data_IF_479249946251
#
_entry.id   IF_479249946251
#
_cell.length_a   1.000
_cell.length_b   1.000
_cell.length_c   1.000
_cell.angle_alpha   90.00
_cell.angle_beta   90.00
_cell.angle_gamma   90.00
#
_symmetry.space_group_name_H-M   'P 1'
#
loop_
_entity.id
_entity.type
_entity.pdbx_description
1 polymer ?
#
# COMPACT_ATOMS: atom_id res chain seq x y z
N UNK A 1 -9.88 12.92 -16.59
CA UNK A 1 -9.87 12.94 -15.38
C UNK A 1 -8.29 12.20 -14.85
N UNK A 2 -7.57 12.15 -14.00
CA UNK A 2 -6.46 11.44 -13.53
C UNK A 2 -6.41 10.35 -12.99
N UNK A 3 -5.35 9.75 -13.86
CA UNK A 3 -5.05 8.32 -14.19
C UNK A 3 -4.26 8.22 -12.87
N UNK A 4 -4.39 7.88 -11.88
CA UNK A 4 -4.02 7.28 -10.52
C UNK A 4 -3.66 6.15 -10.85
N UNK A 5 -2.80 5.70 -10.13
CA UNK A 5 -2.04 4.32 -9.80
C UNK A 5 -3.46 3.30 -8.97
N UNK A 6 -3.99 2.51 -9.36
CA UNK A 6 -4.86 1.59 -8.56
C UNK A 6 -4.12 0.13 -8.28
N UNK A 7 -4.62 -0.48 -7.32
CA UNK A 7 -4.07 -1.93 -6.82
C UNK A 7 -4.34 -2.71 -8.02
N UNK A 8 -3.34 -3.47 -8.05
CA UNK A 8 -2.93 -4.55 -9.34
C UNK A 8 -3.04 -5.49 -8.81
N UNK A 9 -3.13 -6.00 -7.41
CA UNK A 9 -2.79 -6.93 -6.86
C UNK A 9 -2.77 -7.64 -5.42
N UNK A 10 -3.61 -8.31 -5.31
CA UNK A 10 -3.83 -8.47 -3.48
C UNK A 10 -2.07 -9.90 -2.87
N UNK A 11 -1.74 -9.47 -2.12
CA UNK A 11 -0.58 -11.01 -1.64
C UNK A 11 -1.24 -11.23 0.07
N UNK A 12 -2.05 -12.33 0.52
CA UNK A 12 -2.21 -12.88 1.64
C UNK A 12 -1.96 -14.55 1.20
N UNK A 13 -0.92 -14.33 2.63
CA UNK A 13 0.13 -15.84 3.01
C UNK A 13 0.58 -15.12 4.27
N UNK A 14 1.25 -16.13 5.03
CA UNK A 14 1.75 -15.80 6.68
C UNK A 14 2.53 -14.82 6.95
N UNK A 15 3.47 -14.48 6.07
CA UNK A 15 4.45 -13.33 6.00
C UNK A 15 3.91 -12.04 5.49
N UNK A 16 2.94 -12.50 4.52
CA UNK A 16 2.27 -10.88 3.73
C UNK A 16 0.66 -10.92 4.09
N UNK A 17 0.62 -9.92 4.43
CA UNK A 17 -1.37 -9.69 4.31
C UNK A 17 -1.50 -7.91 3.70
N UNK A 18 -1.69 -7.95 2.62
CA UNK A 18 -2.26 -6.69 1.95
C UNK A 18 -3.41 -6.33 1.87
N UNK A 19 -4.30 -7.11 2.69
CA UNK A 19 -6.00 -7.46 3.28
C UNK A 19 -6.42 -5.84 3.67
N UNK A 20 -5.47 -5.44 4.49
CA UNK A 20 -5.36 -4.27 5.27
C UNK A 20 -5.72 -2.84 4.51
N UNK A 21 -4.69 -2.84 3.12
CA UNK A 21 -5.90 -1.65 2.42
C UNK A 21 -6.68 -1.69 2.04
N UNK A 22 -7.56 -2.40 2.16
CA UNK A 22 -8.73 -2.31 1.63
C UNK A 22 -9.80 -1.70 2.46
N UNK A 23 -9.65 -1.30 3.63
CA UNK A 23 -10.46 -1.09 5.06
C UNK A 23 -9.59 0.49 5.55
N UNK A 24 -8.07 0.24 5.26
CA UNK A 24 -7.52 1.82 5.75
C UNK A 24 -8.15 2.94 4.71
N UNK A 25 -8.45 3.53 5.96
CA UNK A 25 -8.96 4.97 5.23
C UNK A 25 -7.60 6.15 5.38
N UNK A 26 -7.97 6.20 4.24
CA UNK A 26 -6.49 7.08 3.70
C UNK A 26 -7.50 8.58 3.40
N UNK A 27 -6.45 10.01 3.93
CA UNK A 27 -6.89 11.04 4.23
C UNK A 27 -6.41 11.84 3.82
N UNK A 28 -7.18 12.97 3.29
CA UNK A 28 -6.73 14.02 2.34
C UNK A 28 -4.68 14.61 2.31
N UNK A 29 -4.36 14.69 3.93
CA UNK A 29 -2.90 14.80 4.22
C UNK A 29 -1.76 13.60 4.18
N UNK A 30 -2.57 12.50 3.98
CA UNK A 30 -1.77 11.30 4.60
C UNK A 30 -0.72 10.94 2.85
N UNK A 31 0.38 10.88 3.16
CA UNK A 31 1.73 10.62 2.31
C UNK A 31 2.27 9.25 2.67
N UNK A 32 2.04 7.32 1.72
CA UNK A 32 2.42 6.68 2.48
C UNK A 32 3.69 6.53 1.18
N UNK A 33 4.75 5.69 2.44
CA UNK A 33 5.71 5.66 1.15
C UNK A 33 5.85 4.21 1.83
N UNK A 34 5.98 2.85 0.77
CA UNK A 34 5.86 2.00 0.69
C UNK A 34 7.04 1.05 0.16
N UNK A 35 7.87 -0.18 0.62
CA UNK A 35 8.68 -0.32 -0.37
C UNK A 35 9.42 -1.78 0.11
N UNK A 36 9.86 -2.39 -0.92
CA UNK A 36 10.05 -4.14 -0.35
C UNK A 36 11.12 -3.74 0.87
N UNK A 37 11.15 -4.67 1.52
CA UNK A 37 12.31 -4.65 3.06
C UNK A 37 13.30 -4.42 2.85
N UNK A 38 14.54 -3.27 3.31
CA UNK A 38 15.36 -3.22 3.21
C UNK A 38 15.87 -2.27 1.99
N UNK A 39 14.62 -1.78 1.60
CA UNK A 39 15.11 -0.76 -0.08
C UNK A 39 15.10 1.28 0.46
N UNK A 40 15.39 0.77 1.89
CA UNK A 40 16.01 2.77 2.20
C UNK A 40 14.91 3.03 2.48
N UNK A 41 13.87 3.08 3.95
CA UNK A 41 12.71 3.75 4.02
C UNK A 41 13.18 5.11 5.11
N UNK A 42 14.20 4.60 5.53
CA UNK A 42 14.13 5.63 6.96
C UNK A 42 15.53 6.42 6.61
#
# INVERSE_FOLDING_TARGET
>A
MANLPIKTKEMHSHHFDSTIWNDFKFRNDDIVISTYAKAGTT
#
